data_IF_741167452811
#
_entry.id   IF_741167452811
#
_cell.length_a   1.000
_cell.length_b   1.000
_cell.length_c   1.000
_cell.angle_alpha   90.00
_cell.angle_beta   90.00
_cell.angle_gamma   90.00
#
_symmetry.space_group_name_H-M   'P 1'
#
loop_
_entity.id
_entity.type
_entity.pdbx_description
1 polymer ?
#
# COMPACT_ATOMS: atom_id res chain seq x y z
N UNK A 1 40.17 25.34 21.56
CA UNK A 1 39.93 25.56 20.13
C UNK A 1 39.23 23.85 20.40
N UNK A 2 37.87 23.29 20.60
CA UNK A 2 37.72 21.99 20.16
C UNK A 2 37.17 21.83 18.97
N UNK A 3 37.72 20.15 18.46
CA UNK A 3 37.93 19.97 17.27
C UNK A 3 36.45 19.47 16.73
N UNK A 4 35.88 20.76 15.57
CA UNK A 4 34.63 19.93 14.70
C UNK A 4 34.40 18.60 14.57
N UNK A 5 33.46 18.40 15.07
CA UNK A 5 32.67 17.09 14.68
C UNK A 5 32.48 17.21 13.39
N UNK A 6 32.70 15.96 12.60
CA UNK A 6 32.27 16.08 10.63
C UNK A 6 31.00 15.82 10.76
N UNK A 7 30.15 17.14 10.13
CA UNK A 7 29.15 16.98 9.87
C UNK A 7 27.98 15.61 9.83
N UNK A 8 27.00 15.53 11.01
CA UNK A 8 25.51 14.76 11.18
C UNK A 8 24.97 14.42 9.96
N UNK A 9 25.23 14.52 8.84
CA UNK A 9 23.80 14.75 7.53
C UNK A 9 23.92 13.34 7.14
N UNK A 10 25.04 12.60 6.89
CA UNK A 10 24.64 11.01 6.83
C UNK A 10 24.45 10.07 7.20
N UNK A 11 23.83 10.17 8.76
CA UNK A 11 23.15 9.15 9.81
C UNK A 11 22.09 8.42 9.35
N UNK A 12 22.16 7.42 8.77
CA UNK A 12 20.34 7.07 8.00
C UNK A 12 20.01 6.15 9.56
N UNK A 13 18.45 5.79 9.50
CA UNK A 13 18.01 4.94 10.66
C UNK A 13 18.59 3.51 10.45
N UNK A 14 19.43 2.57 11.62
CA UNK A 14 19.20 1.70 11.38
C UNK A 14 17.91 0.57 11.26
N UNK A 15 16.90 0.49 11.35
CA UNK A 15 15.64 -0.03 10.69
C UNK A 15 15.97 0.25 8.71
N UNK A 16 15.65 1.44 8.97
CA UNK A 16 16.32 2.21 7.28
C UNK A 16 17.17 1.19 6.24
N UNK A 17 18.39 1.36 7.44
CA UNK A 17 19.62 0.48 6.66
C UNK A 17 19.22 -0.91 6.46
N UNK A 18 18.96 -1.94 7.47
CA UNK A 18 18.55 -2.70 7.49
C UNK A 18 17.65 -3.31 6.37
N UNK A 19 16.33 -2.51 6.43
CA UNK A 19 15.75 -2.86 5.29
C UNK A 19 15.78 -2.56 3.76
N UNK A 20 16.40 -0.91 3.54
CA UNK A 20 17.81 -0.96 2.41
C UNK A 20 18.10 -2.28 1.76
N UNK A 21 18.75 -3.09 2.55
CA UNK A 21 19.48 -4.22 2.07
C UNK A 21 19.42 -5.33 1.99
N UNK A 22 17.46 -5.19 1.66
CA UNK A 22 16.91 -6.33 1.28
C UNK A 22 16.52 -7.17 2.25
N UNK A 23 17.41 -7.32 3.40
CA UNK A 23 17.21 -8.19 4.48
C UNK A 23 15.65 -8.71 4.92
N UNK A 24 15.07 -7.49 5.50
CA UNK A 24 13.86 -8.13 6.11
C UNK A 24 12.98 -6.39 6.18
N UNK A 25 11.79 -6.25 6.40
CA UNK A 25 10.85 -4.94 5.99
C UNK A 25 11.49 -4.09 8.04
N UNK A 26 11.49 -2.54 7.58
CA UNK A 26 11.57 -2.12 8.60
C UNK A 26 11.07 -2.71 9.78
N UNK A 27 10.03 -2.79 10.11
CA UNK A 27 9.21 -3.52 11.04
C UNK A 27 9.59 -4.58 11.68
N UNK A 28 10.24 -5.30 11.05
CA UNK A 28 10.93 -6.82 11.06
C UNK A 28 12.33 -6.27 11.91
N UNK A 29 12.82 -5.25 11.24
CA UNK A 29 14.45 -4.66 11.69
C UNK A 29 14.66 -4.28 12.97
N UNK A 30 12.99 -3.44 13.29
CA UNK A 30 12.83 -2.98 14.88
C UNK A 30 12.76 -4.57 15.83
N UNK A 31 11.91 -5.21 15.46
CA UNK A 31 11.99 -6.42 15.99
C UNK A 31 13.26 -7.51 15.97
N UNK A 32 14.09 -7.24 15.43
CA UNK A 32 14.99 -8.03 15.87
C UNK A 32 15.94 -6.56 16.73
N UNK A 33 16.04 -5.52 16.12
CA UNK A 33 16.78 -4.95 17.12
C UNK A 33 16.27 -4.88 18.95
N UNK A 34 15.03 -4.98 19.13
CA UNK A 34 14.51 -4.97 20.41
C UNK A 34 14.80 -6.60 21.06
N UNK A 35 14.90 -7.83 19.71
CA UNK A 35 15.48 -8.90 20.43
C UNK A 35 17.11 -9.17 21.10
N UNK A 36 17.89 -7.86 20.43
CA UNK A 36 19.20 -7.78 20.74
C UNK A 36 19.96 -8.62 20.01
N UNK A 37 19.46 -8.48 18.80
CA UNK A 37 19.88 -9.25 17.39
C UNK A 37 20.92 -8.98 16.62
N UNK A 38 20.43 -7.26 16.76
CA UNK A 38 21.68 -6.78 15.96
C UNK A 38 22.64 -5.96 16.54
N UNK A 39 23.50 -5.61 16.20
CA UNK A 39 24.98 -5.12 16.40
C UNK A 39 25.41 -4.11 15.70
N UNK A 40 25.76 -3.09 16.36
CA UNK A 40 26.29 -1.96 15.18
C UNK A 40 27.62 -1.20 15.90
N UNK A 41 28.99 -1.86 15.21
CA UNK A 41 30.22 -1.67 15.82
C UNK A 41 30.64 -2.30 16.77
N UNK A 42 30.16 -3.86 16.95
CA UNK A 42 30.11 -4.37 17.99
C UNK A 42 29.01 -4.69 19.13
N UNK A 43 28.87 -3.53 19.21
CA UNK A 43 27.71 -2.87 20.54
C UNK A 43 26.77 -3.52 20.01
N UNK A 44 25.51 -4.17 20.81
CA UNK A 44 24.20 -4.38 20.30
C UNK A 44 23.60 -2.95 20.29
N UNK A 45 22.63 -3.06 19.45
CA UNK A 45 21.90 -1.98 18.99
C UNK A 45 20.41 -1.47 19.84
N UNK A 46 20.18 -0.36 19.69
CA UNK A 46 18.48 0.03 20.27
C UNK A 46 17.47 0.56 19.38
N UNK A 47 16.61 0.44 19.43
CA UNK A 47 15.90 0.90 18.66
C UNK A 47 15.94 2.59 18.18
N UNK A 48 16.09 3.49 17.87
CA UNK A 48 16.31 4.66 16.76
C UNK A 48 17.75 4.94 16.63
N UNK A 49 19.06 3.94 16.89
CA UNK A 49 20.02 4.05 16.39
C UNK A 49 20.38 4.32 15.17
N UNK A 50 21.21 5.18 14.65
CA UNK A 50 21.56 5.51 13.27
C UNK A 50 22.90 4.78 12.91
N UNK A 51 22.90 5.00 11.71
CA UNK A 51 24.13 4.25 10.79
C UNK A 51 24.91 4.96 10.15
N UNK A 52 26.06 5.85 10.13
CA UNK A 52 27.10 6.23 9.35
C UNK A 52 27.60 5.81 8.03
N UNK A 53 28.04 6.07 7.42
CA UNK A 53 28.90 5.52 6.37
C UNK A 53 29.79 4.49 6.26
N UNK A 54 30.80 4.83 7.91
CA UNK A 54 31.58 4.04 8.00
C UNK A 54 31.41 2.58 9.66
N UNK A 55 29.79 2.59 9.53
CA UNK A 55 29.29 1.93 10.96
C UNK A 55 29.37 0.19 10.04
N UNK A 56 29.70 -0.65 10.91
CA UNK A 56 29.25 -2.20 10.72
C UNK A 56 27.94 -2.48 11.58
N UNK A 57 27.24 -2.86 10.70
CA UNK A 57 25.93 -3.36 11.06
C UNK A 57 25.67 -5.07 10.86
N UNK A 58 26.16 -5.58 11.47
CA UNK A 58 25.34 -6.90 11.55
C UNK A 58 23.50 -7.68 11.80
N UNK A 59 23.23 -8.33 11.35
CA UNK A 59 21.75 -8.51 11.86
C UNK A 59 22.05 -10.49 12.07
N UNK A 60 22.02 -11.32 13.31
CA UNK A 60 22.12 -12.59 13.71
C UNK A 60 23.83 -12.76 13.34
N UNK A 61 24.64 -12.06 13.26
CA UNK A 61 26.07 -12.44 13.33
C UNK A 61 26.53 -11.74 11.79
N UNK A 62 25.58 -11.99 10.86
CA UNK A 62 25.60 -12.07 9.51
C UNK A 62 25.87 -10.38 9.15
N UNK A 63 26.79 -9.76 8.44
CA UNK A 63 27.58 -8.28 8.24
C UNK A 63 26.06 -8.05 6.93
N UNK A 64 25.93 -7.10 7.54
CA UNK A 64 24.60 -6.21 6.60
C UNK A 64 25.47 -5.39 6.08
N UNK A 65 25.77 -5.39 4.07
CA UNK A 65 26.11 -4.17 3.15
C UNK A 65 24.83 -3.47 2.97
N UNK A 66 25.57 -2.19 3.02
CA UNK A 66 24.95 -1.11 1.98
C UNK A 66 24.34 -1.60 0.58
N UNK A 67 23.12 -1.34 0.24
CA UNK A 67 23.11 -1.55 -1.24
C UNK A 67 23.67 -0.57 -2.02
N UNK A 68 23.87 -0.69 -3.36
CA UNK A 68 24.23 -0.01 -4.21
C UNK A 68 22.94 1.24 -4.59
N UNK A 69 22.74 2.28 -4.32
CA UNK A 69 21.62 3.14 -4.86
C UNK A 69 21.79 3.32 -5.94
N UNK A 70 22.74 3.31 -7.00
CA UNK A 70 22.63 3.56 -8.54
C UNK A 70 22.13 2.04 -9.54
N UNK A 71 22.19 0.95 -8.65
CA UNK A 71 21.72 -0.43 -9.27
C UNK A 71 20.87 -0.38 -8.04
N UNK A 72 19.10 -0.18 -9.15
CA UNK A 72 17.80 -0.49 -8.81
C UNK A 72 17.29 -1.25 -9.48
N UNK A 73 16.01 -2.16 -9.08
CA UNK A 73 14.81 -2.44 -9.61
C UNK A 73 14.48 -1.59 -9.32
N UNK A 74 13.71 -1.49 -10.65
CA UNK A 74 11.85 -0.56 -10.99
C UNK A 74 11.45 -0.92 -12.22
N UNK A 75 10.57 -1.85 -11.81
CA UNK A 75 9.38 -2.77 -13.11
C UNK A 75 7.56 -1.59 -12.80
N UNK A 76 6.84 -2.04 -14.13
CA UNK A 76 5.88 -1.84 -14.24
C UNK A 76 5.03 -3.25 -14.27
N UNK A 77 4.37 -3.20 -13.34
CA UNK A 77 3.27 -4.84 -13.49
C UNK A 77 1.79 -4.11 -13.56
N UNK A 78 1.18 -5.44 -14.37
CA UNK A 78 0.14 -5.13 -14.61
C UNK A 78 -0.60 -5.95 -13.71
N UNK A 79 -0.62 -5.63 -12.79
CA UNK A 79 -1.68 -6.20 -11.83
C UNK A 79 -2.99 -6.59 -11.82
N UNK A 80 -2.90 -8.22 -11.74
CA UNK A 80 -4.23 -8.80 -11.86
C UNK A 80 -5.26 -8.39 -10.69
N UNK A 81 -6.56 -8.57 -10.77
CA UNK A 81 -7.88 -8.57 -9.95
C UNK A 81 -7.29 -9.47 -8.47
N UNK A 82 -7.53 -9.23 -7.84
CA UNK A 82 -7.23 -10.81 -6.32
C UNK A 82 -6.07 -10.27 -5.83
N UNK A 83 -4.82 -9.92 -6.37
CA UNK A 83 -3.68 -9.69 -5.92
C UNK A 83 -3.62 -8.12 -5.50
N UNK A 84 -3.38 -8.37 -3.48
CA UNK A 84 -3.44 -7.05 -2.48
C UNK A 84 -2.15 -6.34 -2.54
N UNK A 85 -1.93 -4.99 -3.36
CA UNK A 85 -0.92 -4.19 -3.13
C UNK A 85 -0.22 -3.78 -1.67
N UNK A 86 0.23 -4.60 -1.20
CA UNK A 86 0.78 -4.85 0.12
C UNK A 86 2.25 -6.00 0.42
N UNK A 87 3.05 -5.10 1.25
CA UNK A 87 4.28 -6.07 1.80
C UNK A 87 4.54 -7.22 2.50
N UNK A 88 3.13 -7.10 2.95
CA UNK A 88 2.64 -8.15 4.43
C UNK A 88 3.35 -9.24 4.07
N UNK A 89 3.84 -10.28 5.00
CA UNK A 89 3.82 -11.69 4.70
C UNK A 89 3.04 -11.96 4.97
N UNK A 90 2.05 -11.90 6.02
CA UNK A 90 0.72 -12.44 6.23
C UNK A 90 -0.37 -12.68 4.94
N UNK A 91 -0.38 -11.78 4.34
CA UNK A 91 -1.17 -11.75 3.24
C UNK A 91 -1.07 -12.67 2.38
N UNK A 92 -1.64 -13.58 1.38
CA UNK A 92 -1.35 -14.66 0.96
C UNK A 92 -0.90 -14.50 -0.65
N UNK A 93 -2.02 -13.02 -0.70
CA UNK A 93 -1.66 -12.82 -2.47
C UNK A 93 -1.07 -11.39 -2.23
N UNK A 94 -0.23 -11.39 -1.60
CA UNK A 94 0.43 -9.94 -1.65
C UNK A 94 1.31 -9.77 -2.74
N UNK A 95 1.83 -8.39 -3.19
CA UNK A 95 2.17 -8.32 -4.31
C UNK A 95 3.28 -8.58 -4.63
N UNK A 96 4.28 -8.49 -3.59
CA UNK A 96 5.86 -9.49 -3.66
C UNK A 96 5.70 -10.38 -4.20
N UNK A 97 5.03 -11.57 -3.30
CA UNK A 97 4.69 -13.26 -3.79
C UNK A 97 4.64 -13.17 -5.19
N UNK A 98 3.13 -12.61 -5.65
CA UNK A 98 2.58 -12.78 -7.19
C UNK A 98 3.71 -12.15 -8.29
N UNK A 99 4.96 -11.50 -7.93
CA UNK A 99 6.10 -10.76 -8.68
C UNK A 99 6.90 -12.15 -9.11
N UNK A 100 7.43 -12.07 -7.72
CA UNK A 100 8.41 -13.36 -7.30
C UNK A 100 9.67 -12.98 -7.66
N UNK A 101 10.08 -11.57 -7.64
CA UNK A 101 11.17 -11.22 -7.95
C UNK A 101 12.09 -11.29 -6.85
N UNK A 102 13.08 -11.74 -7.42
CA UNK A 102 14.99 -11.87 -6.45
C UNK A 102 15.29 -11.25 -5.64
N UNK A 103 15.35 -9.98 -5.98
CA UNK A 103 15.37 -8.39 -5.27
C UNK A 103 13.84 -8.51 -4.63
N UNK A 104 14.22 -7.82 -3.30
CA UNK A 104 13.09 -7.46 -2.59
C UNK A 104 12.21 -6.15 -3.31
N UNK A 105 11.34 -5.76 -3.61
CA UNK A 105 10.57 -4.60 -4.09
C UNK A 105 9.24 -4.68 -3.53
N UNK A 106 8.85 -2.90 -3.62
CA UNK A 106 7.75 -2.24 -3.05
C UNK A 106 7.09 -1.89 -3.84
N UNK A 107 5.94 -1.87 -3.89
CA UNK A 107 4.39 -1.12 -4.43
C UNK A 107 4.89 0.31 -4.39
N UNK A 108 4.89 0.95 -5.72
CA UNK A 108 5.09 2.41 -5.65
C UNK A 108 3.55 3.42 -5.76
N UNK A 109 2.49 3.12 -4.30
CA UNK A 109 0.86 3.32 -4.60
C UNK A 109 0.70 2.12 -4.38
N UNK A 110 -0.87 2.16 -4.50
CA UNK A 110 -1.82 0.92 -4.00
C UNK A 110 -2.70 1.13 -5.70
N UNK A 111 -3.14 -0.19 -5.75
CA UNK A 111 -4.46 -0.73 -6.01
C UNK A 111 -5.09 -1.43 -5.49
N UNK A 112 -6.53 -1.03 -5.35
CA UNK A 112 -7.28 -1.89 -4.66
C UNK A 112 -7.06 -3.43 -4.89
N UNK A 113 -7.56 -4.20 -4.03
CA UNK A 113 -7.92 -5.75 -4.65
C UNK A 113 -8.34 -6.25 -5.63
N UNK A 114 -9.88 -5.53 -6.09
CA UNK A 114 -10.65 -5.42 -7.30
C UNK A 114 -10.54 -4.82 -8.05
N UNK A 115 -9.01 -4.07 -8.48
CA UNK A 115 -8.67 -3.07 -9.30
C UNK A 115 -7.31 -3.68 -9.71
N UNK A 116 -7.16 -3.31 -11.38
CA UNK A 116 -6.26 -4.01 -11.47
C UNK A 116 -5.55 -2.67 -12.67
N UNK A 117 -4.16 -3.35 -13.55
CA UNK A 117 -3.79 -2.39 -14.32
C UNK A 117 -2.59 -1.86 -13.68
N UNK A 118 -1.93 -1.40 -14.59
CA UNK A 118 -0.23 -0.20 -14.30
C UNK A 118 -0.09 -0.03 -12.68
N UNK A 119 0.96 -0.59 -12.01
CA UNK A 119 1.34 0.07 -10.72
C UNK A 119 2.94 -0.67 -10.86
N UNK A 120 3.72 0.56 -10.48
CA UNK A 120 5.17 0.37 -10.13
C UNK A 120 5.95 -0.09 -8.88
N UNK A 121 6.99 -1.23 -9.51
CA UNK A 121 7.59 -1.78 -7.90
C UNK A 121 8.86 -1.35 -7.99
N UNK A 122 9.69 -0.86 -7.33
CA UNK A 122 10.99 -0.79 -6.77
C UNK A 122 11.75 -1.43 -6.03
N UNK A 123 13.17 -1.98 -5.88
CA UNK A 123 13.95 -2.11 -4.50
C UNK A 123 14.42 -0.73 -3.90
N UNK A 124 14.36 0.38 -4.62
CA UNK A 124 14.57 1.93 -4.14
C UNK A 124 13.37 2.36 -2.71
N UNK A 125 13.43 2.05 -1.40
CA UNK A 125 12.56 2.52 -0.57
C UNK A 125 12.49 3.76 -0.71
N UNK A 126 13.88 4.57 -1.11
CA UNK A 126 13.02 6.34 -1.09
C UNK A 126 12.94 6.61 -2.06
N UNK A 127 12.64 6.18 -3.76
CA UNK A 127 12.12 6.11 -4.28
C UNK A 127 10.26 6.36 -4.11
N UNK A 128 10.05 5.15 -3.41
CA UNK A 128 8.50 5.29 -3.12
C UNK A 128 7.95 6.54 -2.36
N UNK A 129 8.40 6.95 -1.48
CA UNK A 129 7.75 8.43 -1.02
C UNK A 129 8.04 9.57 -2.03
N UNK A 130 9.17 9.59 -2.24
CA UNK A 130 9.08 11.26 -3.08
C UNK A 130 8.17 11.27 -4.80
N UNK A 131 8.23 9.86 -5.15
CA UNK A 131 7.05 9.35 -6.41
C UNK A 131 5.21 9.71 -5.72
N UNK A 132 5.17 8.92 -4.34
CA UNK A 132 4.06 9.44 -4.17
C UNK A 132 3.94 10.73 -3.90
N UNK A 133 4.65 11.49 -2.72
CA UNK A 133 4.43 12.89 -2.38
C UNK A 133 4.64 13.84 -3.86
N UNK A 134 5.72 13.57 -4.62
CA UNK A 134 4.97 14.51 -6.07
C UNK A 134 4.17 13.88 -6.91
N UNK A 135 3.50 12.91 -6.19
CA UNK A 135 2.72 12.03 -7.30
C UNK A 135 0.88 13.10 -7.14
N UNK A 136 1.19 14.07 -6.24
CA UNK A 136 0.06 15.15 -6.02
C UNK A 136 -0.24 16.09 -7.64
N UNK A 137 1.11 15.78 -8.56
CA UNK A 137 1.33 16.84 -9.94
C UNK A 137 1.20 15.56 -10.77
N UNK A 138 1.22 14.42 -10.01
CA UNK A 138 1.25 13.13 -11.63
C UNK A 138 0.74 12.30 -12.26
N UNK A 139 -0.30 13.07 -13.30
CA UNK A 139 -1.44 12.21 -13.84
C UNK A 139 -1.42 10.59 -13.96
N UNK A 140 -2.48 10.21 -13.22
CA UNK A 140 -2.85 8.13 -13.40
C UNK A 140 -4.25 8.44 -14.34
N UNK A 141 -4.29 7.49 -14.97
CA UNK A 141 -5.13 7.44 -16.29
C UNK A 141 -5.54 5.94 -15.93
N UNK A 142 -6.91 6.31 -15.99
CA UNK A 142 -7.98 4.72 -15.46
C UNK A 142 -9.01 4.89 -16.80
N UNK A 143 -9.76 3.44 -17.13
CA UNK A 143 -10.62 3.14 -17.49
C UNK A 143 -11.02 2.06 -17.00
N UNK A 144 -12.62 3.06 -16.98
CA UNK A 144 -14.26 2.35 -15.53
C UNK A 144 -14.73 1.98 -16.61
N UNK A 145 -15.52 0.67 -16.08
CA UNK A 145 -16.44 0.11 -16.56
C UNK A 145 -17.71 0.40 -15.65
N UNK A 146 -19.15 0.67 -15.84
CA UNK A 146 -19.85 1.17 -15.06
C UNK A 146 -20.88 0.39 -14.74
N UNK A 147 -21.87 -0.18 -14.72
CA UNK A 147 -22.76 -1.25 -14.65
C UNK A 147 -24.25 -0.56 -15.31
N UNK A 148 -24.28 0.79 -15.65
CA UNK A 148 -25.61 1.19 -15.99
C UNK A 148 -25.17 2.45 -17.63
N UNK A 149 -25.47 2.54 -18.27
CA UNK A 149 -25.41 3.55 -19.62
C UNK A 149 -24.95 4.89 -18.78
N UNK A 150 -23.73 5.41 -19.58
CA UNK A 150 -23.49 6.86 -18.80
C UNK A 150 -24.24 7.62 -19.75
N UNK A 151 -24.52 8.56 -18.52
CA UNK A 151 -24.91 10.23 -19.51
C UNK A 151 -24.06 10.98 -19.58
N UNK A 152 -24.55 12.44 -20.35
CA UNK A 152 -23.40 13.41 -20.32
C UNK A 152 -23.34 14.34 -18.50
N UNK A 153 -24.68 14.54 -18.14
CA UNK A 153 -24.40 14.92 -16.66
C UNK A 153 -23.64 13.93 -15.89
N UNK A 154 -23.91 12.76 -16.04
CA UNK A 154 -22.84 11.83 -14.87
C UNK A 154 -21.28 12.73 -15.57
N UNK A 155 -20.51 12.66 -16.98
CA UNK A 155 -19.27 12.85 -16.92
C UNK A 155 -19.39 14.32 -16.82
N UNK A 156 -20.17 15.52 -16.78
CA UNK A 156 -19.63 16.78 -16.13
C UNK A 156 -20.00 16.68 -14.65
N UNK A 157 -20.71 15.64 -14.29
CA UNK A 157 -20.28 15.87 -12.31
C UNK A 157 -19.36 15.62 -12.20
N UNK A 158 -18.96 14.29 -13.06
CA UNK A 158 -17.33 13.64 -12.54
C UNK A 158 -16.15 14.40 -12.30
N UNK A 159 -16.41 15.21 -13.64
CA UNK A 159 -15.43 16.13 -14.08
C UNK A 159 -14.95 17.77 -13.14
N UNK A 160 -16.14 18.00 -12.52
CA UNK A 160 -16.17 19.55 -11.93
C UNK A 160 -16.10 19.28 -10.37
N UNK A 161 -15.58 17.59 -9.81
CA UNK A 161 -15.06 17.85 -8.71
C UNK A 161 -16.37 17.09 -7.90
N UNK A 162 -16.34 15.81 -6.93
CA UNK A 162 -17.26 15.37 -6.05
C UNK A 162 -17.36 14.63 -4.76
N UNK A 163 -18.14 15.50 -4.17
CA UNK A 163 -17.62 15.46 -2.36
C UNK A 163 -17.67 13.85 -2.10
N UNK A 164 -16.74 13.41 -1.68
CA UNK A 164 -16.33 11.82 -1.25
C UNK A 164 -15.65 11.96 0.27
N UNK A 165 -15.61 11.27 0.73
CA UNK A 165 -14.65 11.35 1.87
C UNK A 165 -14.94 12.67 3.46
N UNK A 166 -15.39 13.62 3.02
CA UNK A 166 -15.82 15.09 3.66
C UNK A 166 -14.98 15.48 2.77
N UNK A 167 -14.80 15.50 2.31
CA UNK A 167 -13.90 16.81 1.11
C UNK A 167 -14.15 16.67 -0.38
N UNK A 168 -14.14 17.20 -1.13
CA UNK A 168 -14.20 17.96 -2.51
C UNK A 168 -12.98 17.30 -3.09
N UNK A 169 -13.40 16.32 -4.29
CA UNK A 169 -12.31 15.89 -4.91
C UNK A 169 -11.85 16.88 -5.88
N UNK A 170 -10.59 17.31 -6.50
CA UNK A 170 -9.87 18.11 -7.34
C UNK A 170 -11.07 17.60 -9.11
N UNK A 171 -10.80 18.71 -9.71
CA UNK A 171 -12.08 18.75 -11.11
C UNK A 171 -10.75 17.89 -11.79
N UNK A 172 -11.12 17.16 -12.41
CA UNK A 172 -10.40 16.10 -13.66
C UNK A 172 -11.30 16.25 -14.83
N UNK A 173 -10.43 15.24 -16.04
CA UNK A 173 -10.59 14.74 -17.10
C UNK A 173 -11.23 13.99 -17.02
N UNK A 174 -12.30 14.10 -17.73
CA UNK A 174 -12.97 12.59 -18.12
C UNK A 174 -13.83 12.65 -19.52
N UNK A 175 -13.85 11.27 -20.02
CA UNK A 175 -14.33 11.28 -21.29
C UNK A 175 -15.00 10.11 -21.39
N UNK A 176 -16.21 9.83 -21.86
CA UNK A 176 -16.52 8.95 -22.72
C UNK A 176 -16.20 7.90 -23.53
N UNK A 177 -15.63 6.71 -23.43
CA UNK A 177 -15.48 6.25 -24.75
C UNK A 177 -16.42 5.12 -24.99
N UNK A 178 -17.74 4.75 -24.70
CA UNK A 178 -18.27 3.65 -24.78
C UNK A 178 -19.62 4.16 -24.47
N UNK A 179 -20.81 3.55 -24.21
CA UNK A 179 -22.33 2.95 -23.45
C UNK A 179 -21.74 3.30 -22.26
N UNK A 180 -20.98 2.32 -21.86
CA UNK A 180 -20.71 1.90 -20.69
C UNK A 180 -19.31 2.01 -19.65
N UNK A 181 -18.40 2.51 -20.55
CA UNK A 181 -17.34 2.71 -20.37
C UNK A 181 -16.88 4.12 -20.34
N UNK A 182 -15.94 4.85 -19.65
CA UNK A 182 -15.02 6.31 -19.28
C UNK A 182 -13.82 5.56 -19.11
N UNK A 183 -13.06 6.90 -19.46
CA UNK A 183 -11.56 7.11 -19.34
C UNK A 183 -11.50 8.72 -18.37
N UNK A 184 -10.68 8.38 -17.47
CA UNK A 184 -10.60 9.75 -16.22
C UNK A 184 -9.07 9.78 -15.84
N UNK A 185 -8.53 11.36 -15.68
CA UNK A 185 -7.38 11.07 -15.51
C UNK A 185 -7.02 11.87 -13.80
N UNK A 186 -6.99 11.14 -12.83
CA UNK A 186 -6.34 11.90 -11.80
C UNK A 186 -5.36 11.94 -11.46
N UNK A 187 -4.89 13.48 -10.60
CA UNK A 187 -3.53 13.71 -10.22
C UNK A 187 -3.73 13.28 -8.63
N UNK A 188 -4.62 12.99 -7.54
CA UNK A 188 -4.39 12.90 -6.18
C UNK A 188 -5.17 11.17 -6.47
N UNK A 189 -5.06 10.41 -5.20
CA UNK A 189 -5.17 9.36 -4.85
C UNK A 189 -5.97 8.81 -3.62
N UNK A 190 -7.25 9.16 -3.35
CA UNK A 190 -7.82 9.11 -2.13
C UNK A 190 -8.08 7.33 -2.41
N UNK A 191 -8.22 6.69 -0.77
CA UNK A 191 -9.24 5.59 -0.90
C UNK A 191 -10.28 5.23 -1.55
N UNK A 192 -9.95 4.33 -2.45
CA UNK A 192 -11.16 4.02 -3.34
C UNK A 192 -11.58 5.44 -4.13
N UNK A 193 -10.75 6.06 -4.52
CA UNK A 193 -12.09 7.49 -5.00
C UNK A 193 -12.80 7.36 -6.04
N UNK A 194 -12.59 6.45 -7.09
CA UNK A 194 -13.33 6.49 -8.18
C UNK A 194 -14.55 5.31 -8.06
N UNK A 195 -13.99 4.90 -7.09
CA UNK A 195 -15.57 3.75 -7.13
C UNK A 195 -16.72 4.51 -6.31
N UNK A 196 -15.96 5.54 -5.17
CA UNK A 196 -16.99 6.67 -4.79
C UNK A 196 -17.45 8.08 -5.30
N UNK A 197 -16.83 8.08 -6.08
CA UNK A 197 -17.43 8.83 -7.17
C UNK A 197 -18.17 8.39 -8.08
N UNK A 198 -17.83 7.49 -8.39
CA UNK A 198 -19.43 6.56 -9.31
C UNK A 198 -20.65 6.40 -8.36
N UNK A 199 -20.23 5.82 -7.18
CA UNK A 199 -21.15 5.77 -6.17
C UNK A 199 -22.30 6.62 -6.07
N UNK A 200 -21.26 8.07 -5.60
CA UNK A 200 -22.22 9.77 -5.58
C UNK A 200 -23.15 9.48 -6.47
N UNK A 201 -22.76 9.11 -7.91
CA UNK A 201 -23.87 9.43 -8.95
C UNK A 201 -25.09 8.22 -9.29
N UNK A 202 -24.63 7.37 -8.28
CA UNK A 202 -25.64 5.91 -8.68
C UNK A 202 -24.73 4.89 -9.40
N UNK A 203 -23.52 5.00 -9.65
CA UNK A 203 -22.99 4.12 -10.00
C UNK A 203 -22.13 2.95 -9.43
N UNK A 204 -22.74 1.74 -9.95
CA UNK A 204 -21.55 0.73 -9.78
C UNK A 204 -20.29 0.27 -10.66
N UNK A 205 -19.31 0.22 -10.09
CA UNK A 205 -17.77 0.35 -10.64
C UNK A 205 -17.55 -1.37 -11.18
N UNK A 206 -18.05 -1.94 -12.26
CA UNK A 206 -17.50 -3.62 -12.86
C UNK A 206 -15.88 -3.61 -12.84
N UNK A 207 -15.80 -2.87 -13.84
CA UNK A 207 -14.01 -2.86 -14.13
C UNK A 207 -12.99 -1.38 -13.74
N UNK A 208 -12.11 -1.35 -12.93
CA UNK A 208 -11.24 -0.82 -12.78
C UNK A 208 -9.75 -0.61 -13.58
N UNK A 209 -9.00 -0.33 -14.30
CA UNK A 209 -8.06 -0.61 -14.94
C UNK A 209 -7.55 0.83 -15.35
N UNK A 210 -5.98 0.76 -14.48
CA UNK A 210 -5.21 1.70 -14.55
C UNK A 210 -4.18 1.69 -15.80
N UNK A 211 -4.66 2.63 -16.84
CA UNK A 211 -3.80 2.31 -18.00
C UNK A 211 -2.46 3.38 -18.33
N UNK A 212 -2.50 3.82 -17.24
CA UNK A 212 -0.87 5.42 -17.69
C UNK A 212 -0.84 5.29 -16.21
N UNK A 213 0.69 6.16 -15.76
CA UNK A 213 0.98 6.56 -14.87
C UNK A 213 2.40 7.42 -15.12
N UNK A 214 2.31 8.91 -15.19
CA UNK A 214 2.97 9.81 -15.94
C UNK A 214 3.12 9.48 -17.45
N UNK A 215 4.30 9.10 -17.64
CA UNK A 215 4.84 9.08 -19.07
C UNK A 215 4.80 7.31 -19.18
N UNK A 216 4.35 6.13 -18.20
CA UNK A 216 4.03 4.98 -18.49
C UNK A 216 3.07 4.44 -18.88
N UNK A 217 2.80 3.71 -19.97
CA UNK A 217 1.79 3.59 -20.45
C UNK A 217 1.79 1.93 -20.29
N UNK A 218 0.74 1.44 -19.92
CA UNK A 218 0.00 -0.18 -19.93
C UNK A 218 0.29 -0.78 -21.06
N UNK A 219 0.59 -0.32 -22.22
CA UNK A 219 0.54 -0.64 -23.90
C UNK A 219 0.42 -1.92 -23.98
N UNK A 220 0.96 -2.86 -24.62
CA UNK A 220 1.14 -4.28 -24.63
C UNK A 220 1.16 -5.07 -23.73
N UNK A 221 1.68 -4.86 -22.55
CA UNK A 221 1.41 -5.51 -21.11
C UNK A 221 0.42 -6.37 -20.55
N UNK A 222 0.55 -7.70 -20.54
CA UNK A 222 -0.38 -8.70 -20.37
C UNK A 222 -0.83 -8.77 -18.82
N UNK A 223 -2.35 -9.10 -18.67
CA UNK A 223 -2.10 -9.11 -17.20
C UNK A 223 -1.45 -10.17 -16.18
N UNK A 224 -1.22 -9.92 -15.16
CA UNK A 224 -0.13 -10.48 -14.71
C UNK A 224 1.27 -10.24 -14.78
N UNK A 225 1.63 -9.85 -16.00
CA UNK A 225 3.11 -9.44 -16.58
C UNK A 225 3.85 -8.56 -15.96
N UNK A 226 4.79 -8.51 -15.89
CA UNK A 226 5.83 -6.99 -15.52
C UNK A 226 6.87 -7.43 -15.99
N UNK A 227 7.65 -5.98 -16.72
CA UNK A 227 8.72 -6.13 -17.27
C UNK A 227 9.37 -4.66 -16.64
N UNK A 228 11.12 -4.35 -16.78
CA UNK A 228 11.57 -3.26 -16.15
C UNK A 228 11.16 -2.19 -17.00
N UNK A 229 11.14 -1.22 -16.26
CA UNK A 229 10.95 0.30 -17.43
C UNK A 229 12.30 0.60 -18.02
N UNK A 230 11.76 1.41 -19.29
CA UNK A 230 13.16 1.46 -19.74
C UNK A 230 13.83 2.71 -19.49
N UNK A 231 15.23 2.52 -19.94
CA UNK A 231 15.77 3.76 -19.83
C UNK A 231 15.17 5.28 -19.97
N UNK A 232 14.18 5.55 -20.53
CA UNK A 232 13.83 6.83 -21.38
C UNK A 232 12.67 7.21 -20.20
N UNK A 233 12.09 5.64 -20.06
CA UNK A 233 10.69 6.01 -19.03
C UNK A 233 11.35 6.28 -17.67
N UNK A 234 12.43 5.88 -17.25
CA UNK A 234 12.72 5.82 -16.33
C UNK A 234 13.60 7.59 -15.50
N UNK A 235 14.12 7.92 -16.87
CA UNK A 235 14.86 9.21 -16.54
C UNK A 235 13.38 10.14 -17.06
N UNK A 236 12.44 10.22 -17.17
CA UNK A 236 11.24 11.20 -17.80
C UNK A 236 10.46 10.96 -16.01
N UNK A 237 10.49 9.77 -15.05
CA UNK A 237 10.16 9.48 -14.03
C UNK A 237 10.75 10.48 -12.81
N UNK A 238 12.56 10.41 -13.09
CA UNK A 238 13.44 10.92 -12.20
C UNK A 238 13.43 12.04 -12.31
N UNK A 239 13.90 12.73 -13.32
CA UNK A 239 13.39 14.42 -13.65
C UNK A 239 12.43 14.89 -13.30
N UNK A 240 11.16 14.38 -13.28
CA UNK A 240 9.69 14.85 -12.90
C UNK A 240 9.48 14.57 -11.24
N UNK A 241 10.29 14.22 -10.41
CA UNK A 241 10.56 13.88 -9.39
C UNK A 241 11.60 14.78 -8.27
N UNK A 242 12.82 15.51 -9.35
CA UNK A 242 14.18 15.58 -8.80
C UNK A 242 13.66 16.78 -8.32
N UNK A 243 12.77 17.96 -7.59
CA UNK A 243 12.32 18.91 -6.40
C UNK A 243 11.41 17.91 -4.90
N UNK A 244 11.45 17.30 -5.38
CA UNK A 244 10.53 15.98 -3.92
C UNK A 244 11.83 15.82 -3.45
N UNK A 245 12.02 16.13 -2.39
CA UNK A 245 12.26 15.85 -1.07
C UNK A 245 12.26 14.36 -0.42
N UNK A 246 11.13 14.15 -0.26
CA UNK A 246 10.59 12.74 -0.27
C UNK A 246 10.35 12.59 1.44
N UNK A 247 10.47 13.70 1.40
CA UNK A 247 10.29 14.05 3.60
C UNK A 247 8.94 14.89 3.30
N UNK A 248 8.09 14.28 4.75
CA UNK A 248 7.45 15.37 5.67
C UNK A 248 7.40 17.06 5.59
N UNK A 249 6.32 17.45 4.57
CA UNK A 249 6.68 19.02 5.36
C UNK A 249 6.49 19.03 6.60
N UNK A 250 7.51 19.90 6.90
CA UNK A 250 7.76 20.08 8.59
C UNK A 250 6.24 21.24 8.76
N UNK A 251 5.42 20.65 9.48
CA UNK A 251 4.15 21.65 10.37
C UNK A 251 2.67 20.59 10.83
N UNK A 252 2.68 19.37 10.19
CA UNK A 252 1.58 18.68 10.62
C UNK A 252 1.77 17.98 12.12
N UNK A 253 1.87 18.40 13.09
CA UNK A 253 1.68 18.07 14.41
C UNK A 253 0.25 17.61 14.35
N UNK A 254 0.58 15.94 14.12
CA UNK A 254 -1.05 15.29 14.51
C UNK A 254 -1.41 15.45 15.93
N UNK A 255 -2.21 16.20 16.04
CA UNK A 255 -3.04 16.46 17.69
C UNK A 255 -3.28 14.98 18.08
N UNK A 256 -2.52 14.16 18.79
CA UNK A 256 -3.65 13.20 19.01
C UNK A 256 -4.56 13.17 20.22
N UNK A 257 -5.33 12.48 20.05
CA UNK A 257 -6.84 12.98 20.95
C UNK A 257 -6.32 12.37 22.28
N UNK A 258 -6.18 13.61 23.29
CA UNK A 258 -6.19 12.74 24.26
C UNK A 258 -6.93 11.42 25.17
N UNK A 259 -6.40 10.35 25.16
CA UNK A 259 -7.61 9.43 25.78
C UNK A 259 -7.45 9.82 27.83
N UNK A 260 -8.68 10.42 28.25
CA UNK A 260 -9.29 10.49 29.27
C UNK A 260 -9.19 9.28 29.88
N UNK A 261 -8.31 8.78 30.65
CA UNK A 261 -8.44 7.65 31.57
C UNK A 261 -10.24 7.27 32.58
N UNK A 262 -11.32 6.59 32.52
CA UNK A 262 -11.89 6.69 33.49
C UNK A 262 -11.72 6.71 35.00
N UNK A 263 -12.30 7.46 35.67
CA UNK A 263 -11.73 7.70 37.17
C UNK A 263 -12.41 6.59 37.35
N UNK A 264 -11.50 6.07 38.48
CA UNK A 264 -11.37 4.83 39.25
C UNK A 264 -12.90 5.30 40.45
N UNK A 265 -13.94 4.62 40.44
CA UNK A 265 -15.47 5.42 41.13
C UNK A 265 -15.76 4.04 41.63
N UNK A 266 -15.75 3.45 42.60
CA UNK A 266 -16.15 2.45 43.68
C UNK A 266 -17.86 2.15 43.44
N UNK A 267 -18.17 1.71 42.87
CA UNK A 267 -19.81 1.06 42.75
C UNK A 267 -20.02 -0.26 43.30
N UNK A 268 -20.46 -0.17 44.09
CA UNK A 268 -21.41 -1.92 44.84
C UNK A 268 -22.72 -2.24 43.79
N UNK A 269 -23.10 -3.44 43.85
CA UNK A 269 -23.79 -4.12 42.74
C UNK A 269 -25.22 -3.90 43.29
N UNK A 270 -26.44 -3.33 43.21
CA UNK A 270 -27.73 -3.22 43.28
C UNK A 270 -28.30 -4.15 42.81
N UNK A 271 -29.00 -5.03 43.28
CA UNK A 271 -29.66 -6.20 43.66
C UNK A 271 -31.15 -5.68 43.06
N UNK A 272 -31.13 -6.39 41.49
CA UNK A 272 -32.58 -6.20 41.01
C UNK A 272 -33.42 -7.43 40.91
N UNK A 273 -34.51 -6.95 41.72
CA UNK A 273 -35.66 -7.63 41.45
C UNK A 273 -36.63 -7.91 40.96
N UNK A 274 -37.50 -9.06 40.73
CA UNK A 274 -38.25 -9.30 39.28
C UNK A 274 -39.18 -8.86 39.56
N UNK A 275 -39.96 -7.85 39.03
CA UNK A 275 -41.56 -8.60 38.33
C UNK A 275 -41.75 -8.44 36.58
N UNK A 276 -43.02 -8.81 36.59
CA UNK A 276 -43.57 -9.51 35.35
C UNK A 276 -44.48 -9.12 34.72
N UNK A 277 -44.10 -9.01 33.55
CA UNK A 277 -45.64 -8.66 32.59
C UNK A 277 -45.25 -8.42 30.92
N UNK A 278 -45.78 -9.17 29.96
CA UNK A 278 -46.21 -8.70 28.82
C UNK A 278 -45.41 -9.37 27.77
N UNK A 279 -47.07 -10.44 26.60
CA UNK A 279 -46.27 -11.62 25.96
C UNK A 279 -45.81 -11.19 24.38
N UNK A 280 -45.03 -11.66 24.12
CA UNK A 280 -44.96 -12.57 22.78
C UNK A 280 -44.78 -11.81 21.12
N UNK A 281 -44.83 -12.49 19.84
CA UNK A 281 -44.38 -14.22 20.23
C UNK A 281 -43.12 -14.62 19.22
N UNK A 282 -43.21 -15.53 19.33
CA UNK A 282 -41.83 -16.50 18.12
C UNK A 282 -40.88 -16.09 18.63
N UNK A 283 -40.43 -17.78 18.88
CA UNK A 283 -39.23 -18.59 19.23
C UNK A 283 -39.14 -19.70 18.24
N UNK A 284 -38.11 -19.85 17.39
CA UNK A 284 -38.10 -21.15 17.24
C UNK A 284 -38.73 -22.41 16.24
N UNK A 285 -37.66 -23.03 15.50
CA UNK A 285 -37.99 -24.22 14.92
C UNK A 285 -35.96 -24.17 14.37
N UNK A 286 -35.42 -25.48 14.24
CA UNK A 286 -35.42 -26.93 15.12
C UNK A 286 -34.22 -27.48 14.75
N UNK A 287 -33.30 -27.50 15.51
CA UNK A 287 -31.98 -28.79 15.33
C UNK A 287 -32.76 -30.30 14.79
N UNK A 288 -31.64 -30.57 13.62
CA UNK A 288 -31.70 -31.78 13.27
C UNK A 288 -30.62 -32.31 13.11
N UNK A 289 -29.92 -33.49 13.39
CA UNK A 289 -28.79 -34.55 12.81
C UNK A 289 -29.10 -35.06 11.96
N UNK A 290 -28.01 -35.18 10.95
CA UNK A 290 -26.98 -36.49 10.64
C UNK A 290 -26.70 -36.75 9.29
N UNK A 291 -25.76 -37.79 9.36
CA UNK A 291 -24.70 -38.36 9.64
C UNK A 291 -23.05 -37.79 8.45
N UNK A 292 -22.39 -38.85 9.09
CA UNK A 292 -20.84 -38.83 8.35
C UNK A 292 -20.87 -39.65 7.32
N UNK A 293 -19.74 -39.23 6.61
CA UNK A 293 -18.73 -39.93 5.50
C UNK A 293 -17.85 -39.61 4.22
N UNK A 294 -16.66 -39.89 3.41
CA UNK A 294 -15.68 -39.44 4.44
C UNK A 294 -14.45 -38.99 3.63
N UNK A 295 -13.11 -38.84 4.24
CA UNK A 295 -12.04 -38.05 3.55
C UNK A 295 -12.19 -39.11 2.09
N UNK A 296 -11.58 -37.87 1.17
CA UNK A 296 -10.43 -38.60 -0.06
C UNK A 296 -9.33 -37.92 -0.09
N UNK A 297 -8.08 -39.04 -0.24
CA UNK A 297 -6.35 -38.48 -0.61
C UNK A 297 -6.32 -37.68 -1.64
N UNK A 298 -5.15 -37.15 -1.59
CA UNK A 298 -4.27 -36.77 -2.52
C UNK A 298 -4.07 -36.83 -3.95
N UNK A 299 -4.02 -35.93 -5.17
CA UNK A 299 -2.78 -36.55 -6.25
C UNK A 299 -1.84 -35.46 -6.12
N UNK A 300 -0.71 -35.07 -6.21
CA UNK A 300 0.14 -34.22 -6.54
C UNK A 300 0.64 -34.57 -7.84
N UNK A 301 0.82 -33.96 -8.92
CA UNK A 301 1.65 -33.84 -10.37
C UNK A 301 1.65 -32.34 -10.86
N UNK A 302 2.97 -31.75 -10.39
CA UNK A 302 3.94 -32.12 -11.00
C UNK A 302 4.69 -31.59 -12.42
N UNK A 303 4.61 -30.49 -12.48
CA UNK A 303 5.02 -29.50 -14.04
C UNK A 303 6.63 -29.33 -13.82
N UNK A 304 7.26 -29.83 -14.41
CA UNK A 304 9.10 -29.48 -14.67
C UNK A 304 9.06 -28.09 -15.35
N UNK A 305 10.16 -27.56 -14.95
CA UNK A 305 10.80 -26.37 -15.89
C UNK A 305 11.78 -26.82 -16.57
N UNK A 306 11.76 -26.46 -17.79
CA UNK A 306 12.92 -25.71 -18.98
C UNK A 306 12.48 -24.17 -18.91
#
# INVERSE_FOLDING_TARGET
MQPNQPQQRDAVRLNKFISESGMCSRREADRYIEQGQVTLNGRKAVVGDKVGPTDEVRVNGRLVAAQNKEKFVFIALNKPVGVVSTTDSAERNNIQKFVGHKERIFPIGRLDKDSQGLIFLTSNGDLVNKILRAGNKHEKEYVVTVHRPITPDFIKGMANGVPILGTMTKRCKVQQLSTFVFRLTLIEGMNRQIRRMCEHFGYEVRKLERTRIMNVRLGALQVGQWRNLTERELADIMASIADSTGLAPEGHKSKRPKYKKPADGTAQPAKRTHSNQGKSPWAKASRGKSPNKPAAKSDKKGWPYE
#
